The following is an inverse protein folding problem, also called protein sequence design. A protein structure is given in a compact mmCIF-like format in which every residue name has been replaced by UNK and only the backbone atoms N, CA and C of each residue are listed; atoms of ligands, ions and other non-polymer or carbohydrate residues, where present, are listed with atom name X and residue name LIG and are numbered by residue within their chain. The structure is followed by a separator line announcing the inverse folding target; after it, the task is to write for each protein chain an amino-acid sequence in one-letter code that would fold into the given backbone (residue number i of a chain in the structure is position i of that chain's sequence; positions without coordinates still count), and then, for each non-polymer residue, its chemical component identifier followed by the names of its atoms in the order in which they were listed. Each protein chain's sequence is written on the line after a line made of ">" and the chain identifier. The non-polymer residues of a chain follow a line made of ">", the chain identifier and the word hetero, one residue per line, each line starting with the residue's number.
data_IF_289605077565
#
_entry.id   IF_289605077565
#
_cell.length_a   1.000
_cell.length_b   1.000
_cell.length_c   1.000
_cell.angle_alpha   90.00
_cell.angle_beta   90.00
_cell.angle_gamma   90.00
#
_symmetry.space_group_name_H-M   'P 1'
#
loop_
_entity.id
_entity.type
_entity.pdbx_description
1 polymer ?
#
# COMPACT_ATOMS: atom_id res chain seq x y z
N UNK A 1 0.51 12.01 -1.13
CA UNK A 1 0.04 11.83 0.63
C UNK A 1 -1.10 11.37 0.52
N UNK A 2 -1.49 10.31 1.76
CA UNK A 2 -2.14 9.69 1.75
C UNK A 2 -2.87 9.08 3.35
N UNK A 3 -4.32 8.83 3.65
CA UNK A 3 -5.04 8.28 4.79
C UNK A 3 -4.92 7.35 5.14
N UNK A 4 -6.13 6.68 6.25
CA UNK A 4 -6.31 5.41 6.50
C UNK A 4 -7.23 5.35 7.85
N UNK A 5 -8.60 4.77 7.81
CA UNK A 5 -9.29 4.40 8.84
C UNK A 5 -9.68 3.36 8.70
N UNK A 6 -9.32 2.83 10.37
CA UNK A 6 -10.22 1.32 10.13
C UNK A 6 -10.41 1.16 11.77
N UNK A 7 -10.62 -0.27 11.87
CA UNK A 7 -11.02 -0.88 13.40
C UNK A 7 -9.91 -1.81 13.75
N UNK A 8 -10.49 -1.65 14.53
CA UNK A 8 -9.29 -3.27 15.74
C UNK A 8 -10.26 -3.35 16.42
N UNK A 9 -10.69 -5.01 16.22
CA UNK A 9 -10.95 -6.03 17.80
C UNK A 9 -10.08 -6.50 18.46
N UNK A 10 -10.16 -6.60 19.78
CA UNK A 10 -9.20 -7.30 20.97
C UNK A 10 -9.91 -8.49 21.61
N UNK A 11 -9.74 -9.27 21.55
CA UNK A 11 -10.28 -10.55 21.83
C UNK A 11 -10.65 -10.51 23.08
N UNK A 12 -9.73 -10.59 23.84
CA UNK A 12 -10.20 -10.53 25.55
C UNK A 12 -10.02 -9.35 26.50
N UNK A 13 -10.70 -8.05 25.42
CA UNK A 13 -10.23 -6.78 26.61
C UNK A 13 -8.80 -6.56 27.19
N UNK A 14 -7.80 -7.46 27.30
CA UNK A 14 -6.83 -7.46 27.79
C UNK A 14 -5.46 -6.87 27.12
N UNK A 15 -4.61 -6.13 27.70
CA UNK A 15 -3.64 -6.02 27.26
C UNK A 15 -2.17 -7.46 26.15
N UNK A 16 -2.91 -8.45 26.68
CA UNK A 16 -2.37 -9.60 26.52
C UNK A 16 -3.19 -10.03 25.61
N UNK A 17 -3.84 -9.65 23.89
CA UNK A 17 -4.49 -10.48 23.55
C UNK A 17 -4.15 -10.76 22.18
N UNK A 18 -5.13 -11.73 21.72
CA UNK A 18 -4.88 -11.52 19.89
C UNK A 18 -5.81 -10.77 19.36
N UNK A 19 -5.84 -9.80 18.27
CA UNK A 19 -6.17 -8.54 17.91
C UNK A 19 -6.85 -8.67 15.93
N UNK A 20 -7.84 -8.95 15.59
CA UNK A 20 -8.13 -8.50 14.24
C UNK A 20 -8.22 -7.07 13.78
N UNK A 21 -8.31 -6.98 12.64
CA UNK A 21 -8.42 -5.39 12.22
C UNK A 21 -8.99 -5.58 11.10
N UNK A 22 -9.56 -4.83 10.21
CA UNK A 22 -9.67 -4.10 8.87
C UNK A 22 -9.45 -2.55 8.76
N UNK A 23 -8.49 -2.16 7.97
CA UNK A 23 -8.36 -0.82 7.20
C UNK A 23 -8.46 -0.25 5.58
N UNK A 24 -9.22 0.77 5.86
CA UNK A 24 -9.61 1.26 4.72
C UNK A 24 -8.75 2.68 4.41
N UNK A 25 -7.83 2.64 3.61
CA UNK A 25 -6.83 3.66 3.08
C UNK A 25 -7.51 4.19 1.61
N UNK A 26 -6.72 5.61 1.32
CA UNK A 26 -6.46 5.75 0.39
C UNK A 26 -5.35 6.55 0.45
N UNK A 27 -4.50 6.61 -0.94
CA UNK A 27 -3.62 7.17 -1.08
C UNK A 27 -3.39 8.06 -2.54
N UNK A 28 -2.34 9.08 -2.46
CA UNK A 28 -2.44 9.50 -4.10
C UNK A 28 -0.56 10.44 -3.79
N UNK A 29 -0.59 9.93 -5.51
CA UNK A 29 1.37 10.12 -5.80
C UNK A 29 1.32 10.02 -7.14
N UNK A 30 2.57 10.66 -7.29
CA UNK A 30 2.92 10.59 -8.98
C UNK A 30 4.11 9.30 -9.02
N UNK A 31 3.81 8.65 -10.50
CA UNK A 31 5.05 8.01 -10.75
C UNK A 31 5.73 8.19 -12.35
N UNK A 32 6.94 7.73 -12.13
CA UNK A 32 7.59 8.26 -13.19
C UNK A 32 7.57 7.30 -14.00
N UNK A 33 6.73 7.26 -15.33
CA UNK A 33 6.82 5.87 -16.23
C UNK A 33 7.93 6.67 -17.22
N UNK A 34 8.74 5.86 -17.85
CA UNK A 34 10.27 6.10 -18.68
C UNK A 34 9.97 4.87 -19.82
N UNK A 35 10.04 5.42 -21.23
CA UNK A 35 9.63 4.61 -22.31
C UNK A 35 11.22 4.90 -23.31
N UNK A 36 11.58 3.98 -23.87
CA UNK A 36 13.14 4.18 -24.33
C UNK A 36 12.69 3.16 -25.74
N UNK A 37 12.74 3.97 -26.36
CA UNK A 37 12.58 3.48 -27.92
C UNK A 37 14.17 3.48 -28.71
N UNK A 38 14.98 2.36 -29.07
CA UNK A 38 15.98 2.45 -29.48
C UNK A 38 15.72 1.85 -30.90
N UNK A 39 16.37 2.37 -32.15
CA UNK A 39 16.98 2.12 -33.57
C UNK A 39 18.20 1.93 -33.43
N UNK A 40 18.52 1.40 -34.42
CA UNK A 40 20.06 1.34 -35.13
C UNK A 40 21.20 2.41 -35.06
N UNK A 41 20.52 3.72 -34.87
CA UNK A 41 20.84 4.84 -34.82
C UNK A 41 21.34 5.75 -34.04
N UNK A 42 20.28 6.11 -32.83
CA UNK A 42 20.03 6.36 -32.03
C UNK A 42 18.53 6.09 -30.70
N UNK A 43 18.83 5.87 -29.41
CA UNK A 43 17.85 5.67 -28.36
C UNK A 43 17.09 7.14 -28.04
N UNK A 44 15.87 7.09 -27.99
CA UNK A 44 14.82 7.89 -27.31
C UNK A 44 14.33 7.51 -26.41
N UNK A 45 14.45 8.76 -25.37
CA UNK A 45 13.97 7.95 -23.52
C UNK A 45 12.72 9.30 -23.65
N UNK A 46 11.78 8.70 -23.32
CA UNK A 46 10.33 9.70 -23.07
C UNK A 46 9.78 9.04 -21.35
N UNK A 47 10.13 10.32 -20.84
CA UNK A 47 9.96 10.44 -19.74
C UNK A 47 7.91 10.83 -19.16
N UNK A 48 7.09 10.15 -18.80
CA UNK A 48 5.98 10.80 -18.45
C UNK A 48 5.38 10.84 -17.23
N UNK A 49 5.26 12.04 -16.04
CA UNK A 49 4.88 11.83 -15.14
C UNK A 49 3.36 11.78 -15.07
N UNK A 50 2.99 10.63 -14.26
CA UNK A 50 1.18 9.59 -14.11
C UNK A 50 0.85 9.91 -12.64
N UNK A 51 0.06 10.69 -12.22
CA UNK A 51 -0.62 11.43 -10.74
C UNK A 51 -1.38 9.95 -11.21
N UNK A 52 -1.23 9.26 -10.43
CA UNK A 52 -2.01 8.38 -9.38
C UNK A 52 -2.88 8.34 -8.09
N UNK A 53 -3.95 7.84 -7.77
CA UNK A 53 -4.65 7.72 -6.68
C UNK A 53 -4.97 5.71 -6.38
N UNK A 54 -5.36 5.67 -5.32
CA UNK A 54 -5.01 3.77 -4.87
C UNK A 54 -6.00 4.33 -3.78
N UNK A 55 -6.68 3.09 -3.78
CA UNK A 55 -7.78 2.64 -2.61
C UNK A 55 -7.55 1.34 -2.10
N UNK A 56 -7.27 0.96 -0.92
CA UNK A 56 -6.62 0.02 -0.42
C UNK A 56 -7.35 -0.33 0.61
N UNK A 57 -7.80 -1.89 0.66
CA UNK A 57 -8.67 -2.68 1.73
C UNK A 57 -7.62 -3.30 2.83
N UNK A 58 -7.16 -3.97 3.56
CA UNK A 58 -5.95 -4.43 4.59
C UNK A 58 -7.14 -4.98 5.88
N UNK A 59 -7.20 -6.65 5.88
CA UNK A 59 -7.14 -6.97 6.70
C UNK A 59 -5.90 -7.22 8.12
N UNK A 60 -5.83 -7.43 8.99
CA UNK A 60 -4.64 -7.57 10.17
C UNK A 60 -5.25 -8.42 10.86
N UNK A 61 -4.12 -9.49 11.30
CA UNK A 61 -3.95 -10.48 12.40
C UNK A 61 -3.17 -10.37 13.39
N UNK A 62 -3.36 -10.00 14.96
CA UNK A 62 -1.63 -10.11 15.60
C UNK A 62 -1.97 -10.27 16.78
N UNK A 63 -0.90 -10.84 17.81
CA UNK A 63 -1.01 -10.47 19.07
C UNK A 63 -0.25 -9.71 19.40
N UNK A 64 -0.47 -9.21 20.60
CA UNK A 64 0.49 -8.08 21.91
C UNK A 64 0.15 -9.20 22.97
N UNK A 65 1.61 -8.92 23.32
CA UNK A 65 2.46 -9.38 24.76
C UNK A 65 2.42 -7.80 25.48
N UNK A 66 2.28 -8.32 26.44
CA UNK A 66 2.92 -7.03 28.06
C UNK A 66 3.61 -8.04 29.18
N UNK A 67 4.82 -7.26 28.60
CA UNK A 67 5.19 -7.77 29.85
C UNK A 67 5.55 -6.41 31.56
N UNK A 68 5.54 -6.80 32.67
CA UNK A 68 5.65 -5.90 33.25
C UNK A 68 7.01 -5.04 33.04
N UNK A 69 7.34 -4.15 33.90
CA UNK A 69 7.07 -2.95 34.04
C UNK A 69 6.26 -2.49 32.52
N UNK A 70 5.98 -2.24 31.65
CA UNK A 70 5.20 -1.74 30.82
C UNK A 70 5.92 -2.07 29.34
N UNK A 71 6.76 -2.94 29.21
CA UNK A 71 6.99 -3.58 28.18
C UNK A 71 5.74 -3.88 27.21
N UNK A 72 5.67 -3.73 25.91
CA UNK A 72 4.86 -4.25 25.06
C UNK A 72 5.94 -5.18 23.77
N UNK A 73 4.98 -6.39 23.26
CA UNK A 73 5.87 -6.77 22.01
C UNK A 73 4.34 -6.83 21.46
N UNK A 74 4.28 -6.68 20.10
CA UNK A 74 3.20 -6.38 18.77
C UNK A 74 3.60 -7.44 17.56
N UNK A 75 2.96 -8.58 17.78
CA UNK A 75 3.55 -8.93 16.44
C UNK A 75 2.03 -8.96 15.54
N UNK A 76 1.75 -8.42 14.23
CA UNK A 76 1.30 -8.17 12.82
C UNK A 76 1.37 -8.69 12.27
N UNK A 77 0.12 -9.23 11.33
CA UNK A 77 0.31 -10.02 10.03
C UNK A 77 -0.83 -9.38 9.47
N UNK A 78 -0.55 -8.83 8.10
CA UNK A 78 -1.38 -8.25 7.63
C UNK A 78 -1.54 -8.58 5.98
N UNK A 79 -2.46 -8.79 5.47
CA UNK A 79 -3.10 -8.96 3.84
C UNK A 79 -4.13 -8.12 3.28
N UNK A 80 -3.94 -7.24 2.66
CA UNK A 80 -4.16 -6.63 1.44
C UNK A 80 -4.99 -6.42 -0.02
N UNK A 81 -5.67 -6.03 -0.69
CA UNK A 81 -5.74 -5.54 -2.18
C UNK A 81 -6.21 -3.74 -2.03
N UNK A 82 -5.53 -3.93 -3.01
CA UNK A 82 -5.59 -2.14 -3.55
C UNK A 82 -6.15 -1.81 -5.04
N UNK A 83 -6.25 -0.78 -5.58
CA UNK A 83 -6.66 -0.29 -6.85
C UNK A 83 -6.09 0.47 -7.28
N UNK A 84 -4.98 0.88 -7.82
CA UNK A 84 -4.52 1.69 -8.35
C UNK A 84 -5.25 2.53 -9.96
N UNK A 85 -5.42 3.86 -9.14
CA UNK A 85 -6.17 4.43 -11.18
C UNK A 85 -5.29 5.39 -11.59
N UNK A 86 -5.09 5.50 -13.04
CA UNK A 86 -3.84 7.18 -13.30
C UNK A 86 -5.24 8.10 -14.01
N UNK A 87 -4.25 9.41 -13.32
CA UNK A 87 -5.17 10.41 -13.62
C UNK A 87 -5.05 10.17 -15.69
N UNK A 88 -5.75 10.58 -16.56
CA UNK A 88 -6.01 10.94 -17.42
C UNK A 88 -6.01 12.58 -18.07
N UNK A 89 -4.95 12.62 -19.12
CA UNK A 89 -4.64 14.31 -19.41
C UNK A 89 -4.74 14.37 -21.26
N UNK A 90 -4.70 15.36 -21.61
CA UNK A 90 -4.47 15.45 -22.88
C UNK A 90 -3.48 14.56 -23.91
N UNK A 91 -2.07 13.85 -23.21
CA UNK A 91 -1.51 13.16 -24.14
C UNK A 91 -2.08 11.82 -24.51
N UNK A 92 -2.59 11.94 -25.38
CA UNK A 92 -3.44 10.20 -25.88
C UNK A 92 -2.04 9.00 -25.45
N UNK A 93 -0.93 9.09 -26.17
CA UNK A 93 0.38 8.33 -25.63
C UNK A 93 0.47 8.16 -24.15
N UNK A 94 0.51 9.17 -23.22
CA UNK A 94 1.08 8.97 -22.00
C UNK A 94 -0.75 8.13 -21.28
N UNK A 95 -1.93 7.95 -21.83
CA UNK A 95 -2.63 7.49 -21.50
C UNK A 95 -3.01 6.16 -21.47
N UNK A 96 -2.52 6.07 -23.03
CA UNK A 96 -2.73 4.46 -23.42
C UNK A 96 -1.54 3.67 -22.42
N UNK A 97 -0.21 4.60 -22.48
CA UNK A 97 0.31 3.63 -20.92
C UNK A 97 -0.03 3.63 -19.87
N UNK A 98 -0.61 4.68 -19.36
CA UNK A 98 -0.87 4.54 -17.89
C UNK A 98 -2.06 3.37 -17.96
N UNK A 99 -2.92 2.97 -18.84
CA UNK A 99 -4.20 2.68 -18.73
C UNK A 99 -3.17 0.52 -18.52
N UNK A 100 -1.59 0.81 -19.58
CA UNK A 100 -1.10 -0.62 -19.76
C UNK A 100 -0.31 -0.93 -18.04
N UNK A 101 -0.07 0.16 -17.71
CA UNK A 101 0.69 0.18 -15.80
C UNK A 101 -0.93 -0.07 -15.19
N UNK A 102 -1.76 0.57 -14.98
CA UNK A 102 -3.35 0.03 -14.39
C UNK A 102 -3.53 -1.19 -14.39
N UNK A 103 -3.36 -1.94 -15.58
CA UNK A 103 -3.52 -3.75 -15.95
C UNK A 103 -2.54 -3.85 -15.15
N UNK A 104 -1.21 -3.78 -15.32
CA UNK A 104 -0.17 -4.70 -14.67
C UNK A 104 -0.23 -4.55 -13.45
N UNK A 105 -0.44 -3.20 -12.84
CA UNK A 105 -0.07 -2.86 -11.08
C UNK A 105 -1.51 -3.92 -10.55
N UNK A 106 -2.85 -3.51 -11.17
CA UNK A 106 -3.88 -4.62 -10.58
C UNK A 106 -4.20 -5.64 -10.88
N UNK A 107 -3.17 -6.66 -11.78
CA UNK A 107 -3.50 -7.79 -11.77
C UNK A 107 -3.30 -8.78 -10.49
N UNK A 108 -2.50 -8.11 -9.79
CA UNK A 108 -2.22 -9.16 -8.53
C UNK A 108 -2.38 -7.67 -7.29
N UNK A 109 -3.38 -7.05 -6.77
CA UNK A 109 -3.63 -5.73 -6.02
C UNK A 109 -3.15 -7.18 -4.73
N UNK A 110 -2.42 -7.75 -4.31
CA UNK A 110 -2.14 -8.18 -3.37
C UNK A 110 -1.25 -7.85 -2.49
N UNK A 111 -1.17 -7.15 -1.57
CA UNK A 111 0.14 -6.56 -0.42
C UNK A 111 0.04 -7.40 0.85
N UNK A 112 1.25 -7.96 1.52
CA UNK A 112 1.37 -8.35 2.50
C UNK A 112 2.19 -7.46 3.31
N UNK A 113 1.60 -6.98 4.24
CA UNK A 113 2.25 -6.50 5.56
C UNK A 113 2.54 -7.58 6.97
N UNK A 114 4.05 -7.47 7.28
CA UNK A 114 4.50 -8.09 8.76
C UNK A 114 5.21 -6.74 9.40
N UNK A 115 4.60 -6.59 10.85
CA UNK A 115 5.43 -5.67 11.47
C UNK A 115 5.62 -6.25 12.99
N UNK A 116 6.76 -6.31 13.47
CA UNK A 116 6.82 -7.26 14.95
C UNK A 116 7.65 -5.51 15.45
N UNK A 117 6.74 -4.71 16.72
CA UNK A 117 6.74 -3.46 17.12
C UNK A 117 6.96 -3.86 18.55
N UNK A 118 8.48 -3.51 19.03
CA UNK A 118 8.50 -3.06 20.79
C UNK A 118 8.00 -1.85 21.34
N UNK A 119 7.54 -1.38 22.54
CA UNK A 119 7.21 -0.42 23.31
C UNK A 119 6.96 -0.48 24.14
N UNK A 120 7.26 0.62 25.02
CA UNK A 120 7.08 0.56 26.27
C UNK A 120 6.08 1.54 26.98
N UNK A 121 5.31 1.95 27.80
CA UNK A 121 4.45 2.46 28.71
C UNK A 121 4.74 2.95 29.98
N UNK A 122 4.84 4.09 30.31
CA UNK A 122 5.02 4.74 31.22
C UNK A 122 3.61 5.10 32.33
#
# INVERSE_FOLDING_TARGET
>A
MGAQIGYRYLTNGSQNSWFFGAMAGYDGGNTNLRTSETSAAMTITRVYDLPYTRWRLTATAGRRWVFGPGLNVTARFGVGAGKRSYAQGDNAEANHQAATMEMVVNFLPVAVDSEVSIGWVF
#
